data_IF_367574354589
#
_entry.id   IF_367574354589
#
_cell.length_a   1.000
_cell.length_b   1.000
_cell.length_c   1.000
_cell.angle_alpha   90.00
_cell.angle_beta   90.00
_cell.angle_gamma   90.00
#
_symmetry.space_group_name_H-M   'P 1'
#
loop_
_entity.id
_entity.type
_entity.pdbx_description
1 polymer ?
#
# COMPACT_ATOMS: atom_id res chain seq x y z
N UNK A 1 13.67 14.89 30.64
CA UNK A 1 14.05 15.45 29.36
C UNK A 1 15.70 15.89 29.89
N UNK A 2 16.37 15.74 28.43
CA UNK A 2 18.02 16.29 29.02
C UNK A 2 18.45 17.23 27.84
N UNK A 3 18.55 18.36 28.52
CA UNK A 3 18.82 19.93 27.73
C UNK A 3 20.02 19.44 27.03
N UNK A 4 19.62 19.74 25.60
CA UNK A 4 20.97 19.73 24.74
C UNK A 4 21.64 20.42 24.88
N UNK A 5 23.50 20.52 25.09
CA UNK A 5 24.15 21.30 24.85
C UNK A 5 24.39 22.74 23.94
N UNK A 6 24.71 23.64 24.25
CA UNK A 6 25.06 24.80 22.93
C UNK A 6 25.77 24.10 21.88
N UNK A 7 25.96 23.91 21.02
CA UNK A 7 26.66 23.97 19.55
C UNK A 7 27.41 24.90 19.64
N UNK A 8 28.72 24.48 19.91
CA UNK A 8 29.57 25.48 19.85
C UNK A 8 30.40 25.84 18.43
N UNK A 9 29.66 26.97 17.65
CA UNK A 9 29.75 27.47 16.59
C UNK A 9 30.37 28.28 16.11
N UNK A 10 31.45 28.82 14.66
CA UNK A 10 31.70 29.78 14.74
C UNK A 10 31.01 31.12 14.05
N UNK A 11 29.70 30.99 13.30
CA UNK A 11 28.75 32.14 13.22
C UNK A 11 27.40 31.52 13.87
N UNK A 12 26.41 33.02 13.44
CA UNK A 12 25.45 32.49 13.82
C UNK A 12 24.38 32.15 12.78
N UNK A 13 24.72 31.60 11.71
CA UNK A 13 23.96 31.14 10.54
C UNK A 13 24.14 29.47 10.62
N UNK A 14 25.54 29.34 11.09
CA UNK A 14 25.77 27.78 11.56
C UNK A 14 25.18 27.38 12.89
N UNK A 15 25.07 28.40 13.66
CA UNK A 15 24.41 27.98 15.13
C UNK A 15 23.02 27.55 14.94
N UNK A 16 22.51 28.35 14.41
CA UNK A 16 20.30 28.21 13.71
C UNK A 16 21.02 27.07 12.82
N UNK A 17 21.50 26.87 12.00
CA UNK A 17 21.72 25.54 11.14
C UNK A 17 21.85 24.42 12.08
N UNK A 18 22.34 24.28 13.15
CA UNK A 18 22.58 22.98 14.22
C UNK A 18 21.74 22.81 15.29
N UNK A 19 21.15 24.19 15.52
CA UNK A 19 20.19 24.62 16.68
C UNK A 19 18.63 23.76 16.29
N UNK A 20 17.95 24.36 15.21
CA UNK A 20 17.06 24.47 14.66
C UNK A 20 16.65 23.26 13.52
N UNK A 21 17.49 23.06 12.71
CA UNK A 21 17.21 22.20 11.17
C UNK A 21 17.50 20.93 11.81
N UNK A 22 18.84 20.41 12.65
CA UNK A 22 18.90 19.28 12.52
C UNK A 22 17.86 18.64 13.23
N UNK A 23 17.33 19.61 14.33
CA UNK A 23 16.41 18.79 15.45
C UNK A 23 15.44 18.61 14.69
N UNK A 24 14.56 19.68 13.88
CA UNK A 24 13.52 19.70 12.73
C UNK A 24 13.60 18.03 11.85
N UNK A 25 14.82 18.08 11.45
CA UNK A 25 15.11 16.88 10.74
C UNK A 25 15.07 15.46 11.24
N UNK A 26 15.38 15.73 12.43
CA UNK A 26 15.18 14.15 13.28
C UNK A 26 13.93 14.22 13.43
N UNK A 27 13.21 14.75 14.00
CA UNK A 27 11.70 14.81 14.54
C UNK A 27 10.96 14.74 12.83
N UNK A 28 11.32 15.12 12.01
CA UNK A 28 10.56 14.85 10.36
C UNK A 28 10.82 13.30 10.16
N UNK A 29 12.32 12.47 10.20
CA UNK A 29 12.77 11.25 10.38
C UNK A 29 12.26 10.51 10.83
N UNK A 30 11.75 11.24 12.62
CA UNK A 30 11.01 10.10 13.05
C UNK A 30 9.81 9.86 12.89
N UNK A 31 9.13 10.95 12.81
CA UNK A 31 7.68 10.97 12.33
C UNK A 31 7.25 10.26 11.20
N UNK A 32 8.32 10.11 10.05
CA UNK A 32 7.84 9.29 8.80
C UNK A 32 8.38 8.40 9.17
N UNK A 33 9.29 7.68 10.09
CA UNK A 33 9.62 6.09 10.06
C UNK A 33 8.27 5.30 11.20
N UNK A 34 7.84 6.57 11.90
CA UNK A 34 6.80 6.04 12.37
C UNK A 34 5.06 5.89 11.44
N UNK A 35 5.32 6.68 10.55
CA UNK A 35 3.97 6.22 9.85
C UNK A 35 3.99 5.15 8.46
N UNK A 36 5.30 5.10 8.10
CA UNK A 36 6.05 4.21 7.58
C UNK A 36 6.63 2.69 7.96
N UNK A 37 5.93 2.64 9.15
CA UNK A 37 6.60 1.61 10.06
C UNK A 37 6.32 0.03 9.28
N UNK A 38 7.38 -0.72 9.38
CA UNK A 38 7.01 -2.13 8.84
C UNK A 38 6.31 -2.81 8.88
N UNK A 39 5.54 -2.98 10.29
CA UNK A 39 4.49 -3.15 10.56
C UNK A 39 2.74 -2.76 10.17
N UNK A 40 3.56 -1.45 9.82
CA UNK A 40 1.90 -0.65 9.36
C UNK A 40 1.98 -1.29 8.16
N UNK A 41 2.97 -0.92 6.80
CA UNK A 41 3.50 -1.12 5.95
C UNK A 41 2.85 -2.64 5.25
N UNK A 42 2.80 -3.64 5.94
CA UNK A 42 2.18 -5.25 6.13
C UNK A 42 0.61 -4.80 6.31
N UNK A 43 0.12 -4.15 6.69
CA UNK A 43 -1.20 -3.58 6.84
C UNK A 43 -1.48 -3.10 5.58
N UNK A 44 -0.79 -2.87 4.61
CA UNK A 44 -1.56 -2.20 3.31
C UNK A 44 -1.56 -2.87 2.37
N UNK A 45 -2.07 -4.16 2.48
CA UNK A 45 -2.32 -5.31 1.46
C UNK A 45 -3.34 -4.77 0.49
N UNK A 46 -3.41 -3.51 0.81
CA UNK A 46 -4.74 -2.63 -0.13
C UNK A 46 -4.37 -2.59 -0.82
N UNK A 47 -3.81 -2.80 -1.89
CA UNK A 47 -3.16 -3.07 -3.21
C UNK A 47 -4.57 -4.00 -4.16
N UNK A 48 -4.74 -4.59 -3.22
CA UNK A 48 -5.63 -5.88 -3.70
C UNK A 48 -6.70 -4.95 -4.35
N UNK A 49 -7.13 -3.80 -3.40
CA UNK A 49 -8.25 -2.87 -3.47
C UNK A 49 -8.07 -1.59 -4.74
N UNK A 50 -6.52 -2.04 -5.19
CA UNK A 50 -6.91 -0.41 -6.01
C UNK A 50 -7.15 -0.08 -7.17
N UNK A 51 -7.87 0.70 -7.74
CA UNK A 51 -8.20 1.08 -9.22
C UNK A 51 -7.50 0.26 -10.33
N UNK A 52 -8.22 -0.41 -11.56
CA UNK A 52 -7.52 -0.78 -12.58
C UNK A 52 -6.81 0.18 -13.87
N UNK A 53 -6.46 1.67 -13.07
CA UNK A 53 -5.39 2.75 -13.72
C UNK A 53 -4.59 2.64 -13.38
N UNK A 54 -4.12 2.08 -11.94
CA UNK A 54 -2.61 1.71 -11.64
C UNK A 54 -1.82 0.49 -12.19
N UNK A 55 -0.99 0.70 -12.89
CA UNK A 55 -0.12 -0.28 -13.46
C UNK A 55 0.75 -0.85 -12.64
N UNK A 56 0.39 -1.34 -11.84
CA UNK A 56 1.35 -2.70 -10.45
C UNK A 56 0.51 -3.54 -10.57
N UNK A 57 0.54 -4.89 -11.53
CA UNK A 57 0.38 -6.28 -11.98
C UNK A 57 1.09 -7.23 -11.79
N UNK A 58 2.05 -7.10 -11.18
CA UNK A 58 2.95 -8.51 -10.88
C UNK A 58 2.19 -9.22 -9.31
N UNK A 59 1.53 -8.31 -8.76
CA UNK A 59 0.70 -9.16 -7.28
C UNK A 59 -0.65 -10.06 -8.25
N UNK A 60 -1.16 -9.92 -9.59
CA UNK A 60 -1.95 -10.33 -9.95
C UNK A 60 -1.60 -11.62 -11.15
N UNK A 61 -0.48 -11.47 -11.07
CA UNK A 61 0.14 -12.86 -11.94
C UNK A 61 0.48 -13.96 -11.03
N UNK A 62 0.03 -13.95 -9.64
CA UNK A 62 -0.04 -15.06 -8.86
C UNK A 62 -1.47 -15.28 -8.24
N UNK A 63 -2.19 -15.96 -8.57
CA UNK A 63 -3.17 -16.52 -7.68
C UNK A 63 -2.85 -16.38 -5.73
N UNK A 64 -1.76 -17.40 -5.83
CA UNK A 64 -1.65 -17.72 -4.69
C UNK A 64 -1.39 -15.97 -3.52
N UNK A 65 -0.83 -15.77 -4.22
CA UNK A 65 0.10 -14.31 -4.04
C UNK A 65 -1.40 -13.39 -3.48
N UNK A 66 -2.20 -13.30 -4.63
CA UNK A 66 -3.64 -12.65 -4.42
C UNK A 66 -4.60 -12.97 -3.37
N UNK A 67 -4.48 -14.71 -3.07
CA UNK A 67 -5.54 -15.29 -1.97
C UNK A 67 -5.09 -14.66 -0.36
N UNK A 68 -3.71 -15.04 -0.59
CA UNK A 68 -2.63 -14.44 0.76
C UNK A 68 -2.75 -13.46 1.19
N UNK A 69 -2.88 -12.56 0.20
CA UNK A 69 -2.94 -10.76 0.81
C UNK A 69 -4.81 -10.52 0.80
N UNK A 70 -5.70 -11.28 -0.08
CA UNK A 70 -6.98 -10.78 0.19
C UNK A 70 -7.50 -11.52 1.92
N UNK A 71 -6.95 -12.65 2.24
CA UNK A 71 -6.82 -13.04 3.59
C UNK A 71 -6.53 -12.16 4.58
N UNK A 72 -5.17 -11.58 4.35
CA UNK A 72 -4.28 -10.65 5.47
C UNK A 72 -5.61 -9.30 5.82
N UNK A 73 -6.18 -8.99 4.36
CA UNK A 73 -6.85 -7.83 4.35
C UNK A 73 -8.09 -8.07 5.35
N UNK A 74 -8.70 -9.85 5.00
CA UNK A 74 -9.99 -9.79 5.66
C UNK A 74 -10.05 -10.22 7.39
N UNK A 75 -8.12 -10.99 7.47
CA UNK A 75 -7.90 -11.13 8.95
C UNK A 75 -8.11 -9.53 9.63
N UNK A 76 -7.51 -8.82 8.79
CA UNK A 76 -7.55 -7.19 9.78
C UNK A 76 -8.80 -6.60 9.69
N UNK A 77 -9.29 -6.47 8.42
CA UNK A 77 -10.83 -5.58 8.77
C UNK A 77 -12.06 -6.14 8.41
N UNK A 78 -12.09 -7.62 8.02
CA UNK A 78 -13.09 -8.35 8.19
C UNK A 78 -14.08 -8.19 9.39
N UNK A 79 -13.66 -7.63 10.51
CA UNK A 79 -14.52 -7.92 11.62
C UNK A 79 -15.26 -6.47 11.36
N UNK A 80 -14.24 -5.25 11.17
CA UNK A 80 -15.20 -3.77 11.32
C UNK A 80 -16.21 -4.07 10.17
N UNK A 81 -15.40 -4.44 9.08
CA UNK A 81 -16.69 -4.16 7.46
C UNK A 81 -18.03 -4.71 8.11
N UNK A 82 -17.89 -6.06 8.43
CA UNK A 82 -19.09 -7.53 9.13
C UNK A 82 -19.56 -6.51 9.61
N UNK A 83 -19.32 -5.91 11.25
CA UNK A 83 -19.63 -5.15 11.89
C UNK A 83 -20.93 -3.77 11.04
N UNK A 84 -20.20 -3.38 9.96
CA UNK A 84 -20.55 -1.91 9.42
C UNK A 84 -21.62 -2.28 8.52
N UNK A 85 -21.93 -3.24 7.75
CA UNK A 85 -22.36 -3.97 6.76
C UNK A 85 -23.07 -5.08 6.73
N UNK A 86 -23.09 -5.75 8.48
CA UNK A 86 -24.29 -6.10 9.42
C UNK A 86 -24.37 -7.69 8.30
N UNK A 87 -23.34 -7.97 8.04
CA UNK A 87 -23.04 -9.99 7.70
C UNK A 87 -22.54 -10.34 8.26
N UNK A 88 -22.42 -11.43 8.08
CA UNK A 88 -21.67 -12.13 9.17
C UNK A 88 -20.38 -12.62 8.27
N UNK A 89 -18.99 -12.42 9.01
CA UNK A 89 -17.54 -12.57 8.24
C UNK A 89 -17.25 -13.70 7.12
N UNK A 90 -17.66 -14.55 7.69
CA UNK A 90 -17.46 -16.03 6.59
C UNK A 90 -18.22 -15.81 5.42
N UNK A 91 -19.18 -14.93 5.04
CA UNK A 91 -19.87 -14.54 3.82
C UNK A 91 -19.01 -13.58 3.51
N UNK A 92 -18.85 -12.45 4.43
CA UNK A 92 -17.57 -11.92 3.50
C UNK A 92 -16.79 -12.06 3.15
N UNK A 93 -15.67 -13.01 3.91
CA UNK A 93 -14.72 -13.53 2.98
C UNK A 93 -15.03 -14.29 1.50
N UNK A 94 -16.22 -15.01 1.82
CA UNK A 94 -16.54 -16.04 0.54
C UNK A 94 -17.01 -14.60 -0.47
N UNK A 95 -17.65 -13.64 0.02
CA UNK A 95 -18.08 -12.87 -1.55
C UNK A 95 -16.66 -12.25 -2.11
N UNK A 96 -16.36 -11.81 -1.24
CA UNK A 96 -14.45 -11.12 -1.57
C UNK A 96 -13.85 -11.82 -2.23
N UNK A 97 -13.35 -12.71 -1.86
CA UNK A 97 -12.55 -13.94 -2.76
C UNK A 97 -13.21 -14.33 -4.05
N UNK A 98 -14.40 -14.16 -4.04
CA UNK A 98 -15.19 -14.64 -5.09
C UNK A 98 -14.85 -13.23 -6.29
N UNK A 99 -15.05 -11.62 -6.22
CA UNK A 99 -14.86 -11.44 -6.54
C UNK A 99 -13.73 -10.83 -6.83
N UNK A 100 -12.54 -11.08 -6.15
CA UNK A 100 -11.09 -10.57 -6.52
C UNK A 100 -10.93 -11.98 -6.94
N UNK A 101 -11.19 -13.19 -7.44
CA UNK A 101 -11.47 -14.08 -8.15
C UNK A 101 -12.09 -13.81 -9.96
N UNK A 102 -13.34 -13.38 -10.11
CA UNK A 102 -13.63 -12.91 -11.33
C UNK A 102 -12.73 -11.31 -11.81
N UNK A 103 -12.79 -10.63 -10.85
CA UNK A 103 -11.44 -9.85 -11.55
C UNK A 103 -10.08 -10.00 -11.86
N UNK A 104 -9.55 -11.22 -11.13
CA UNK A 104 -8.13 -11.40 -11.58
C UNK A 104 -8.29 -12.06 -13.29
N UNK A 105 -9.18 -12.74 -12.95
CA UNK A 105 -9.42 -13.59 -14.33
C UNK A 105 -10.18 -12.23 -15.69
N UNK A 106 -11.20 -11.62 -15.21
CA UNK A 106 -11.54 -10.31 -16.38
C UNK A 106 -10.22 -9.88 -16.87
N UNK A 107 -9.39 -9.09 -15.78
CA UNK A 107 -7.60 -8.67 -16.08
C UNK A 107 -7.04 -9.54 -17.17
N UNK A 108 -6.78 -10.93 -16.50
CA UNK A 108 -6.35 -12.08 -17.86
C UNK A 108 -6.50 -11.92 -18.97
N UNK A 109 -7.61 -11.78 -19.21
CA UNK A 109 -8.60 -11.33 -20.58
C UNK A 109 -8.68 -10.32 -20.96
N UNK A 110 -8.49 -8.97 -20.29
CA UNK A 110 -8.06 -7.48 -20.94
C UNK A 110 -6.96 -7.40 -21.48
N UNK A 111 -5.79 -8.49 -20.97
CA UNK A 111 -4.56 -8.20 -21.45
C UNK A 111 -4.56 -9.23 -22.96
N UNK A 112 -4.92 -10.31 -22.90
CA UNK A 112 -5.19 -11.01 -24.00
C UNK A 112 -5.68 -9.62 -25.16
N UNK A 113 -6.59 -9.13 -25.15
CA UNK A 113 -7.54 -8.88 -26.18
C UNK A 113 -6.70 -7.42 -26.41
N UNK A 114 -6.08 -6.47 -25.67
CA UNK A 114 -5.26 -5.37 -26.00
C UNK A 114 -3.85 -6.17 -26.79
N UNK A 115 -3.76 -7.26 -26.15
CA UNK A 115 -2.21 -7.61 -27.08
C UNK A 115 -2.53 -8.35 -28.44
N UNK A 116 -3.68 -8.66 -28.53
CA UNK A 116 -4.29 -9.45 -30.35
C UNK A 116 -4.65 -7.84 -30.86
N UNK A 117 -5.20 -6.82 -30.24
CA UNK A 117 -5.87 -5.56 -31.20
C UNK A 117 -4.41 -4.72 -31.39
N UNK A 118 -3.37 -5.35 -30.99
CA UNK A 118 -1.72 -4.22 -31.21
C UNK A 118 -1.02 -4.98 -32.52
N UNK A 119 -0.99 -6.60 -32.49
CA UNK A 119 -0.95 -7.43 -33.66
C UNK A 119 -1.69 -7.44 -34.51
N UNK A 120 -2.94 -7.19 -34.81
CA UNK A 120 -3.63 -7.02 -36.38
C UNK A 120 -3.30 -5.26 -36.75
N UNK A 121 -2.94 -4.58 -36.16
CA UNK A 121 -2.65 -3.30 -36.37
C UNK A 121 -1.26 -2.80 -36.50
N UNK A 122 -0.29 -3.93 -36.44
CA UNK A 122 1.11 -4.17 -37.06
C UNK A 122 1.16 -5.17 -38.46
N UNK A 123 0.05 -5.52 -39.01
CA UNK A 123 -0.18 -6.48 -40.08
C UNK A 123 -0.47 -5.79 -41.18
N UNK A 124 -1.22 -4.49 -41.11
CA UNK A 124 -1.70 -4.02 -42.20
C UNK A 124 -0.65 -2.89 -42.91
#
# INVERSE_FOLDING_TARGET
MKNRENPQTESAEEYFRVTLIIPFLDNLLNDLKSRFDEDLMSVYDVDVVLPNTIKIKSIFDDKCKLENRTKNVINQFGDVVACEINIPRDVLETTLMGEFEVWHNNWLQDEQFTFIAFRSSQTM
#
